data_IF_588380493210
#
_entry.id   IF_588380493210
#
_cell.length_a   1.000
_cell.length_b   1.000
_cell.length_c   1.000
_cell.angle_alpha   90.00
_cell.angle_beta   90.00
_cell.angle_gamma   90.00
#
_symmetry.space_group_name_H-M   'P 1'
#
loop_
_entity.id
_entity.type
_entity.pdbx_description
1 polymer ?
#
# COMPACT_ATOMS: atom_id res chain seq x y z
N UNK A 1 -2.79 -14.88 -21.36
CA UNK A 1 -2.86 -16.23 -20.52
C UNK A 1 -3.59 -15.59 -19.35
N UNK A 2 -3.91 -16.25 -18.39
CA UNK A 2 -3.91 -15.23 -16.86
C UNK A 2 -3.49 -16.33 -16.23
N UNK A 3 -2.65 -15.51 -15.80
CA UNK A 3 -1.53 -16.10 -14.02
C UNK A 3 -2.21 -15.74 -12.73
N UNK A 4 -2.42 -16.72 -12.39
CA UNK A 4 -2.83 -16.53 -10.64
C UNK A 4 -1.92 -16.28 -9.65
N UNK A 5 -1.74 -14.93 -8.94
CA UNK A 5 -1.08 -14.67 -7.97
C UNK A 5 -1.09 -15.48 -6.83
N UNK A 6 -0.54 -16.20 -6.84
CA UNK A 6 0.05 -16.98 -5.37
C UNK A 6 0.26 -15.82 -4.03
N UNK A 7 -0.73 -16.15 -3.56
CA UNK A 7 -0.11 -15.16 -2.15
C UNK A 7 0.20 -16.47 -0.76
N UNK A 8 1.32 -15.85 0.43
CA UNK A 8 1.89 -16.75 1.08
C UNK A 8 0.92 -17.63 1.82
N UNK A 9 0.96 -19.52 2.27
CA UNK A 9 0.53 -19.82 2.46
C UNK A 9 0.09 -19.76 3.88
N UNK A 10 -1.54 -20.16 4.20
CA UNK A 10 -2.08 -20.23 5.99
C UNK A 10 -1.64 -19.27 6.63
N UNK A 11 -2.89 -18.07 6.68
CA UNK A 11 -3.04 -17.30 7.27
C UNK A 11 -2.30 -16.42 8.36
N UNK A 12 -1.01 -17.01 8.73
CA UNK A 12 -0.07 -16.36 9.50
C UNK A 12 0.49 -15.08 8.96
N UNK A 13 0.14 -14.87 7.76
CA UNK A 13 1.74 -13.89 6.97
C UNK A 13 0.78 -12.32 7.27
N UNK A 14 -0.88 -12.02 7.27
CA UNK A 14 -1.29 -11.12 7.86
C UNK A 14 -1.29 -9.94 8.77
N UNK A 15 -0.61 -10.87 10.42
CA UNK A 15 -0.49 -10.22 11.37
C UNK A 15 1.07 -9.90 11.31
N UNK A 16 2.15 -10.92 10.61
CA UNK A 16 3.14 -10.41 9.96
C UNK A 16 3.21 -9.03 9.25
N UNK A 17 2.19 -8.67 8.40
CA UNK A 17 2.83 -7.65 7.35
C UNK A 17 1.86 -6.23 8.31
N UNK A 18 1.27 -6.51 9.33
CA UNK A 18 0.65 -5.44 10.27
C UNK A 18 1.70 -5.19 11.18
N UNK A 19 2.79 -6.07 11.97
CA UNK A 19 3.49 -5.89 12.76
C UNK A 19 4.87 -5.26 12.46
N UNK A 20 5.41 -5.55 11.26
CA UNK A 20 6.33 -5.11 10.65
C UNK A 20 6.52 -3.86 9.98
N UNK A 21 5.04 -3.44 9.79
CA UNK A 21 4.46 -2.35 8.67
C UNK A 21 4.50 -1.19 10.34
N UNK A 22 3.89 -1.89 10.95
CA UNK A 22 3.75 -0.95 12.05
C UNK A 22 5.96 -0.38 12.95
N UNK A 23 6.09 -1.59 12.60
CA UNK A 23 7.83 -1.34 13.13
C UNK A 23 8.63 -0.53 12.27
N UNK A 24 8.57 -0.74 11.24
CA UNK A 24 8.58 -0.03 10.08
C UNK A 24 8.57 1.57 9.92
N UNK A 25 7.18 1.52 10.22
CA UNK A 25 6.86 3.00 10.26
C UNK A 25 7.71 3.62 11.52
N UNK A 26 7.71 3.34 12.47
CA UNK A 26 8.75 3.96 14.08
C UNK A 26 9.69 3.83 13.78
N UNK A 27 10.70 3.06 13.11
CA UNK A 27 12.08 3.26 12.57
C UNK A 27 12.32 4.43 11.49
N UNK A 28 11.55 4.40 10.47
CA UNK A 28 11.97 5.04 9.10
C UNK A 28 10.89 5.95 8.79
N UNK A 29 10.19 6.19 9.55
CA UNK A 29 9.03 7.23 9.52
C UNK A 29 8.36 7.77 7.90
N UNK A 30 8.10 6.38 7.35
CA UNK A 30 7.40 6.45 5.70
C UNK A 30 6.29 5.68 5.31
N UNK A 31 5.22 6.17 5.56
CA UNK A 31 3.95 5.37 5.99
C UNK A 31 4.18 4.30 4.72
N UNK A 32 3.96 5.12 3.38
CA UNK A 32 4.01 4.10 2.24
C UNK A 32 5.29 3.23 1.99
N UNK A 33 6.15 3.46 2.03
CA UNK A 33 7.42 2.75 2.25
C UNK A 33 7.58 1.34 3.17
N UNK A 34 7.12 1.84 4.56
CA UNK A 34 6.81 0.50 5.55
C UNK A 34 5.53 -0.15 5.28
N UNK A 35 4.75 0.08 4.45
CA UNK A 35 3.71 -0.70 3.68
C UNK A 35 4.48 -1.89 3.27
N UNK A 36 4.84 -0.66 1.99
CA UNK A 36 5.31 -1.71 0.90
C UNK A 36 6.06 -3.11 1.15
N UNK A 37 7.59 -1.95 1.94
CA UNK A 37 8.54 -3.16 2.39
C UNK A 37 7.87 -4.25 3.11
N UNK A 38 6.87 -3.91 3.92
CA UNK A 38 6.46 -5.48 4.52
C UNK A 38 5.60 -6.37 4.08
N UNK A 39 5.11 -5.76 2.56
CA UNK A 39 4.07 -7.13 1.63
C UNK A 39 5.63 -7.21 0.90
N UNK A 40 6.04 -6.79 0.17
CA UNK A 40 7.21 -7.30 -0.55
C UNK A 40 8.05 -7.95 0.00
N UNK A 41 8.23 -7.97 1.55
CA UNK A 41 9.32 -8.80 2.07
C UNK A 41 7.91 -10.56 2.07
N UNK A 42 6.87 -10.40 2.80
CA UNK A 42 6.38 -11.60 2.39
C UNK A 42 5.86 -12.36 1.07
N UNK A 43 5.62 -11.61 0.01
CA UNK A 43 5.66 -12.25 -1.32
C UNK A 43 6.99 -12.06 -1.67
N UNK A 44 8.63 -12.31 -0.97
CA UNK A 44 9.44 -12.86 -1.72
C UNK A 44 10.26 -11.92 -2.97
N UNK A 45 9.21 -10.42 -2.70
CA UNK A 45 9.96 -9.71 -3.79
C UNK A 45 10.98 -8.45 -3.15
N UNK A 46 12.23 -8.60 -4.62
CA UNK A 46 13.54 -8.28 -3.93
C UNK A 46 13.94 -6.94 -4.88
N UNK A 47 13.10 -5.97 -5.12
CA UNK A 47 13.29 -4.76 -6.13
C UNK A 47 13.74 -3.46 -5.60
N UNK A 48 14.71 -2.58 -5.19
CA UNK A 48 15.05 -1.82 -4.86
C UNK A 48 14.19 -0.45 -5.69
N UNK A 49 14.12 -0.81 -6.70
CA UNK A 49 13.45 0.20 -7.36
C UNK A 49 12.06 0.88 -6.79
N UNK A 50 11.09 -0.43 -6.88
CA UNK A 50 9.73 -0.29 -6.02
C UNK A 50 9.94 0.65 -4.63
N UNK A 51 10.85 0.38 -3.75
CA UNK A 51 11.01 1.35 -2.57
C UNK A 51 11.77 2.53 -2.65
N UNK A 52 12.37 2.85 -4.00
CA UNK A 52 13.09 4.31 -4.11
C UNK A 52 12.12 4.77 -4.52
N UNK A 53 11.34 4.35 -5.93
CA UNK A 53 9.92 4.82 -6.28
C UNK A 53 8.48 5.50 -5.49
N UNK A 54 8.70 4.78 -4.24
CA UNK A 54 7.62 5.20 -3.26
C UNK A 54 8.48 6.49 -2.25
N UNK A 55 9.36 6.63 -2.47
CA UNK A 55 10.27 7.79 -1.16
C UNK A 55 9.59 9.14 -1.62
N UNK A 56 8.93 9.79 -2.00
CA UNK A 56 8.02 10.72 -2.30
C UNK A 56 6.86 10.89 -1.82
N UNK A 57 6.43 9.19 -1.83
CA UNK A 57 4.85 9.03 -1.51
C UNK A 57 4.28 9.02 0.06
N UNK A 58 5.40 9.04 0.79
CA UNK A 58 4.64 9.71 2.06
C UNK A 58 4.29 10.71 2.73
N UNK A 59 3.47 11.01 3.67
CA UNK A 59 3.02 12.55 4.61
C UNK A 59 2.19 13.02 3.44
N UNK A 60 1.10 12.14 2.43
CA UNK A 60 0.40 12.63 1.51
C UNK A 60 1.09 13.34 0.36
N UNK A 61 1.61 12.61 -0.37
CA UNK A 61 2.65 13.39 -1.18
C UNK A 61 3.17 14.37 -0.70
N UNK A 62 4.24 14.34 0.76
CA UNK A 62 4.90 15.49 0.99
C UNK A 62 4.09 16.87 1.12
N UNK A 63 2.67 16.94 1.05
CA UNK A 63 1.90 18.00 0.63
C UNK A 63 0.35 17.73 1.33
N UNK A 64 0.31 16.81 2.39
CA UNK A 64 -1.09 16.38 3.04
C UNK A 64 -2.50 16.37 2.20
N UNK A 65 -2.13 15.49 0.80
CA UNK A 65 -3.12 15.10 -0.33
C UNK A 65 -3.10 13.49 0.78
N UNK A 66 -3.31 12.99 -0.39
CA UNK A 66 -3.61 11.21 -0.46
C UNK A 66 -2.75 10.78 1.20
N UNK A 67 -3.39 9.88 1.61
CA UNK A 67 -2.63 9.12 2.84
C UNK A 67 -1.63 8.09 1.95
N UNK A 68 -0.66 8.04 3.06
CA UNK A 68 0.46 6.84 2.26
C UNK A 68 0.05 5.78 2.41
N UNK A 69 -1.05 5.50 3.37
CA UNK A 69 -1.81 4.11 3.31
C UNK A 69 -2.11 3.86 1.84
N UNK A 70 -3.25 4.34 1.94
CA UNK A 70 -4.10 4.31 0.14
C UNK A 70 -3.29 4.64 -0.64
N UNK A 71 -1.86 4.97 -0.49
CA UNK A 71 -0.76 4.69 -1.75
C UNK A 71 -0.52 3.61 -1.85
N UNK A 72 -0.03 2.91 -0.77
CA UNK A 72 0.52 1.98 -0.25
C UNK A 72 -0.17 0.86 -0.90
N UNK A 73 -1.53 0.90 -0.47
CA UNK A 73 -2.71 -0.22 -0.73
C UNK A 73 -2.50 -0.37 -2.60
N UNK A 74 -2.53 0.70 -3.17
CA UNK A 74 -2.56 1.01 -4.68
C UNK A 74 -1.64 0.38 -5.08
N UNK A 75 -0.50 0.87 -4.57
CA UNK A 75 1.32 0.33 -5.03
C UNK A 75 0.98 -1.38 -4.72
N UNK A 76 0.50 -2.36 -3.73
CA UNK A 76 0.76 -3.41 -3.32
C UNK A 76 -0.13 -4.03 -4.38
N UNK A 77 -1.69 -3.70 -4.73
CA UNK A 77 -2.39 -3.66 -5.76
C UNK A 77 -1.54 -3.90 -7.27
N UNK A 78 -0.83 -2.98 -7.44
CA UNK A 78 -0.05 -2.95 -8.90
C UNK A 78 1.06 -3.88 -9.02
N UNK A 79 1.72 -4.34 -7.76
CA UNK A 79 2.88 -4.96 -7.72
C UNK A 79 2.47 -6.73 -8.01
N UNK A 80 0.77 -7.14 -7.91
CA UNK A 80 0.30 -8.25 -7.78
C UNK A 80 -0.78 -8.75 -9.19
N UNK A 81 -1.12 -7.42 -9.53
CA UNK A 81 -2.48 -7.24 -10.71
C UNK A 81 -2.12 -6.67 -11.60
N UNK A 82 -1.14 -5.55 -11.41
CA UNK A 82 -0.71 -4.48 -12.74
C UNK A 82 0.06 -5.35 -13.87
N UNK A 83 -0.27 -4.33 -14.95
CA UNK A 83 0.63 -4.79 -16.49
C UNK A 83 1.84 -4.58 -15.97
N UNK A 84 2.72 -5.51 -17.02
CA UNK A 84 4.10 -5.28 -16.78
C UNK A 84 4.43 -4.46 -17.59
N UNK A 85 3.84 -4.12 -19.26
CA UNK A 85 3.96 -3.46 -19.82
C UNK A 85 3.00 -2.78 -20.89
N UNK A 86 3.18 -1.04 -21.16
CA UNK A 86 2.15 -0.80 -21.93
C UNK A 86 1.15 -1.12 -22.87
N UNK A 87 2.05 -1.94 -23.99
CA UNK A 87 1.55 -2.82 -24.59
C UNK A 87 0.55 -3.80 -24.23
N UNK A 88 0.08 -3.84 -23.18
CA UNK A 88 -0.84 -4.94 -22.77
C UNK A 88 -2.23 -4.47 -23.13
N UNK A 89 -1.58 -2.62 -23.11
CA UNK A 89 -3.45 -1.70 -23.42
C UNK A 89 -4.11 -2.25 -21.95
N UNK A 90 -5.67 -1.68 -22.53
CA UNK A 90 -6.34 -2.28 -21.37
C UNK A 90 -6.49 -3.58 -20.37
N UNK A 91 -6.30 -4.39 -21.58
CA UNK A 91 -6.64 -5.86 -20.58
C UNK A 91 -5.58 -5.62 -19.70
N UNK A 92 -4.59 -5.47 -20.03
CA UNK A 92 -3.60 -5.64 -18.53
C UNK A 92 -3.62 -4.67 -17.78
N UNK A 93 -4.52 -3.35 -18.08
CA UNK A 93 -4.96 -2.29 -16.76
C UNK A 93 -6.38 -3.05 -15.81
N UNK A 94 -7.53 -3.33 -16.97
CA UNK A 94 -8.53 -3.83 -15.94
C UNK A 94 -8.55 -4.33 -14.94
N UNK A 95 -7.61 -5.53 -14.83
CA UNK A 95 -7.21 -6.65 -14.09
C UNK A 95 -7.49 -5.59 -12.17
N UNK A 96 -6.76 -4.57 -12.13
CA UNK A 96 -6.43 -3.63 -10.74
C UNK A 96 -7.00 -2.68 -10.87
N UNK A 97 -8.16 -2.37 -11.82
CA UNK A 97 -9.10 -0.84 -11.28
C UNK A 97 -10.14 -1.53 -10.46
N UNK A 98 -10.86 -2.42 -10.61
CA UNK A 98 -11.81 -2.43 -9.78
C UNK A 98 -12.03 -2.70 -8.48
N UNK A 99 -10.24 -3.62 -8.22
CA UNK A 99 -9.85 -4.03 -7.12
C UNK A 99 -9.60 -3.18 -5.86
N UNK A 100 -8.57 -1.64 -6.61
CA UNK A 100 -8.51 -1.11 -6.35
C UNK A 100 -9.49 0.57 -6.36
N UNK A 101 -10.64 0.43 -7.05
CA UNK A 101 -11.64 1.17 -6.32
C UNK A 101 -12.06 0.72 -4.75
N UNK A 102 -12.59 -0.75 -4.71
CA UNK A 102 -12.99 -1.23 -3.72
C UNK A 102 -11.77 -1.10 -2.33
N UNK A 103 -10.71 -1.49 -2.03
CA UNK A 103 -10.21 -1.19 -1.79
C UNK A 103 -9.52 0.57 -1.01
N UNK A 104 -9.72 1.35 -1.82
CA UNK A 104 -9.58 2.88 -1.35
C UNK A 104 -10.95 2.74 -0.54
N UNK A 105 -12.03 2.76 -1.05
CA UNK A 105 -13.02 2.81 -0.09
C UNK A 105 -13.06 1.91 0.85
N UNK A 106 -12.90 0.75 1.20
CA UNK A 106 -12.47 0.02 2.71
C UNK A 106 -11.42 0.72 3.17
N UNK A 107 -10.35 1.24 2.61
CA UNK A 107 -9.32 1.70 3.91
C UNK A 107 -9.70 3.66 4.59
N UNK A 108 -10.67 3.88 3.41
CA UNK A 108 -10.86 5.18 3.90
C UNK A 108 -11.80 5.02 5.11
N UNK A 109 -12.75 3.56 4.87
CA UNK A 109 -13.97 3.77 5.48
C UNK A 109 -13.19 3.19 6.98
N UNK A 110 -11.75 2.39 6.99
CA UNK A 110 -11.15 1.98 8.15
C UNK A 110 -10.38 3.19 9.21
N UNK A 111 -9.84 3.92 8.41
CA UNK A 111 -9.23 5.18 9.04
C UNK A 111 -10.13 6.17 8.99
N UNK A 112 -11.26 6.67 8.23
CA UNK A 112 -11.91 8.15 8.73
C UNK A 112 -12.09 8.58 7.80
N UNK A 113 -10.47 8.56 6.82
CA UNK A 113 -10.27 9.52 5.49
C UNK A 113 -9.34 8.93 4.86
N UNK A 114 -9.40 9.60 3.43
CA UNK A 114 -8.21 9.41 2.73
C UNK A 114 -7.44 10.61 2.68
N UNK A 115 -7.33 11.57 2.96
CA UNK A 115 -7.09 12.53 3.21
C UNK A 115 -5.18 12.59 3.99
N UNK A 116 -4.46 12.84 4.47
CA UNK A 116 -3.51 12.68 5.18
C UNK A 116 -3.69 14.03 6.30
N UNK A 117 -4.21 15.06 5.36
CA UNK A 117 -4.35 16.26 6.45
C UNK A 117 -6.00 16.19 7.48
N UNK A 118 -6.25 15.62 6.80
CA UNK A 118 -7.70 15.46 7.80
C UNK A 118 -7.60 14.09 8.81
N UNK A 119 -6.76 13.60 8.58
CA UNK A 119 -5.75 12.27 9.52
C UNK A 119 -5.04 12.80 10.85
N UNK A 120 -4.52 14.03 10.31
CA UNK A 120 -3.21 14.41 10.68
C UNK A 120 -3.10 15.96 11.27
N UNK A 121 -4.44 16.37 10.52
CA UNK A 121 -4.31 17.85 11.40
C UNK A 121 -3.09 18.58 10.57
N UNK A 122 -2.04 18.35 9.92
CA UNK A 122 -0.93 18.88 9.74
C UNK A 122 -0.88 19.12 8.32
N UNK A 123 -0.24 20.09 7.86
CA UNK A 123 -0.29 20.77 6.48
C UNK A 123 1.24 20.06 6.61
N UNK A 124 2.02 19.24 5.57
CA UNK A 124 3.57 19.10 5.61
C UNK A 124 4.07 20.07 4.68
N UNK A 125 3.54 21.37 3.80
CA UNK A 125 3.93 21.88 2.98
C UNK A 125 4.87 23.18 4.18
N UNK A 126 4.24 23.17 5.44
CA UNK A 126 4.68 24.20 6.66
C UNK A 126 5.73 22.87 7.57
N UNK A 127 7.03 23.22 7.47
CA UNK A 127 8.23 22.63 7.79
C UNK A 127 8.25 22.88 9.39
N UNK A 128 7.40 24.04 9.91
CA UNK A 128 7.21 23.88 11.24
C UNK A 128 6.25 23.04 12.27
N UNK A 129 4.99 23.07 10.99
CA UNK A 129 4.17 22.35 11.58
C UNK A 129 4.59 20.42 11.36
N UNK A 130 5.18 20.10 10.33
CA UNK A 130 5.73 18.61 9.99
C UNK A 130 7.06 18.65 11.25
N UNK A 131 7.46 19.36 11.57
CA UNK A 131 8.66 19.67 12.72
C UNK A 131 8.16 19.21 14.26
N UNK A 132 7.00 20.12 14.52
CA UNK A 132 6.52 19.47 15.72
C UNK A 132 5.68 18.55 15.80
N UNK A 133 4.92 17.72 14.69
CA UNK A 133 4.29 16.76 14.44
C UNK A 133 4.85 15.36 14.70
N UNK A 134 6.34 14.90 14.30
CA UNK A 134 7.23 14.53 14.04
C UNK A 134 7.86 14.23 15.77
N UNK A 135 7.45 15.09 16.15
CA UNK A 135 8.49 15.45 17.64
C UNK A 135 7.08 15.09 18.65
N UNK A 136 5.76 14.90 18.26
CA UNK A 136 4.68 14.87 19.36
C UNK A 136 4.20 13.39 19.38
N UNK A 137 3.27 13.09 20.56
CA UNK A 137 2.64 11.60 20.54
C UNK A 137 1.89 11.40 19.26
N UNK A 138 0.94 12.84 18.58
CA UNK A 138 0.33 12.64 18.17
C UNK A 138 0.72 11.61 16.51
N UNK A 139 1.76 11.31 16.22
CA UNK A 139 2.64 10.46 15.42
C UNK A 139 2.58 9.14 15.71
N UNK A 140 2.08 8.74 16.88
CA UNK A 140 1.43 7.39 16.95
C UNK A 140 0.59 6.72 16.74
N UNK A 141 -0.57 7.72 16.72
CA UNK A 141 -1.69 7.56 15.63
C UNK A 141 -1.38 7.28 13.99
N UNK A 142 -0.79 7.79 13.49
CA UNK A 142 -0.11 6.92 12.15
C UNK A 142 0.60 5.84 11.75
N UNK A 143 1.32 5.36 13.31
CA UNK A 143 1.94 4.07 13.67
C UNK A 143 0.63 2.70 13.54
N UNK A 144 -0.71 2.98 14.23
CA UNK A 144 -1.72 2.27 14.36
C UNK A 144 -2.32 2.37 13.26
N UNK A 145 -1.98 3.60 12.05
CA UNK A 145 -3.23 3.73 10.99
C UNK A 145 -2.55 2.70 9.88
N UNK A 146 -1.06 2.75 9.73
CA UNK A 146 -0.42 2.33 8.99
C UNK A 146 -0.36 0.43 9.45
N UNK A 147 -0.46 0.67 10.30
CA UNK A 147 -0.85 -0.99 11.02
C UNK A 147 -1.94 -1.71 10.59
N UNK A 148 -3.08 -0.86 11.08
CA UNK A 148 -4.46 -1.14 10.81
C UNK A 148 -4.44 -1.34 9.04
N UNK A 149 -3.89 0.14 8.51
CA UNK A 149 -4.06 -0.12 6.71
C UNK A 149 -3.31 -1.17 6.33
N UNK A 150 -2.33 -1.84 7.06
CA UNK A 150 -1.40 -3.08 6.27
C UNK A 150 -2.37 -4.45 6.48
N UNK A 151 -2.65 -4.39 7.52
CA UNK A 151 -3.79 -5.52 8.06
C UNK A 151 -4.94 -5.67 6.95
N UNK A 152 -5.72 -4.13 6.69
CA UNK A 152 -6.76 -4.43 5.75
C UNK A 152 -6.32 -4.56 4.05
N UNK A 153 -5.41 -3.92 3.82
CA UNK A 153 -4.60 -4.48 2.51
C UNK A 153 -4.48 -6.20 2.55
N UNK A 154 -3.69 -6.71 3.99
CA UNK A 154 -3.77 -8.00 3.93
C UNK A 154 -5.12 -9.24 3.23
N UNK A 155 -5.92 -8.65 4.65
CA UNK A 155 -7.23 -8.89 4.21
C UNK A 155 -8.12 -9.26 3.23
N UNK A 156 -8.19 -7.96 2.38
CA UNK A 156 -8.74 -7.78 1.26
C UNK A 156 -7.96 -8.40 -0.17
N UNK A 157 -6.84 -8.65 -0.05
CA UNK A 157 -5.76 -9.80 -0.65
C UNK A 157 -6.30 -10.94 -0.85
N UNK A 158 -6.66 -11.35 0.45
CA UNK A 158 -7.04 -12.86 0.79
C UNK A 158 -8.33 -12.99 0.33
N UNK A 159 -9.25 -12.04 0.31
CA UNK A 159 -10.20 -12.24 -0.12
C UNK A 159 -10.64 -12.29 -1.39
N UNK A 160 -10.04 -11.02 -2.50
CA UNK A 160 -9.67 -11.66 -3.81
C UNK A 160 -9.20 -13.11 -4.19
N UNK A 161 -8.36 -13.37 -3.72
CA UNK A 161 -7.68 -14.82 -3.98
C UNK A 161 -8.92 -15.49 -3.45
N UNK A 162 -9.53 -16.10 -2.40
CA UNK A 162 -10.99 -16.78 -2.50
C UNK A 162 -11.87 -16.50 -3.39
N UNK A 163 -12.30 -15.59 -3.80
CA UNK A 163 -13.32 -14.90 -4.85
C UNK A 163 -12.41 -15.34 -6.40
N UNK A 164 -11.17 -15.51 -6.25
CA UNK A 164 -10.82 -16.16 -7.82
C UNK A 164 -10.17 -14.91 -8.98
N UNK A 165 -10.39 -13.67 -8.03
CA UNK A 165 -9.73 -12.48 -8.74
C UNK A 165 -8.80 -11.86 -8.54
N UNK A 166 -7.64 -12.79 -7.80
CA UNK A 166 -6.00 -12.33 -7.52
C UNK A 166 -5.65 -12.88 -8.64
N UNK A 167 -5.50 -12.09 -10.08
CA UNK A 167 -4.93 -12.42 -11.42
C UNK A 167 -4.14 -11.47 -11.80
N UNK A 168 -2.84 -11.76 -13.24
CA UNK A 168 -2.45 -10.47 -13.54
C UNK A 168 -2.73 -11.62 -15.00
N UNK A 169 -2.74 -10.42 -15.79
CA UNK A 169 -2.83 -10.66 -17.67
C UNK A 169 -1.60 -10.58 -17.83
N UNK A 170 -0.88 -12.20 -18.19
CA UNK A 170 0.50 -12.63 -18.83
C UNK A 170 0.67 -11.86 -20.06
N UNK A 171 2.32 -10.94 -19.79
CA UNK A 171 3.14 -10.40 -21.19
C UNK A 171 2.83 -10.94 -22.41
N UNK A 172 2.45 -10.87 -23.48
CA UNK A 172 2.77 -11.60 -24.94
C UNK A 172 3.95 -12.27 -24.63
N UNK A 173 4.56 -13.26 -24.61
CA UNK A 173 5.89 -13.83 -24.60
C UNK A 173 6.42 -13.62 -25.61
N UNK A 174 7.40 -12.72 -25.53
CA UNK A 174 8.37 -12.26 -27.23
C UNK A 174 8.89 -13.82 -27.68
N UNK A 175 8.05 -13.81 -28.46
CA UNK A 175 8.57 -14.84 -29.49
C UNK A 175 10.22 -14.77 -30.02
#
# INVERSE_FOLDING_TARGET
MVDRVALPGSGGWIPRVRERAHENMRRHESCTQSILASFMEELGIRDPWVIRSAGALHGGLVSSYTCGVHIAGAMVLGLLMGREELEQGSDGLFPVVFPAQELMGRLTRKLGSHSCRELTGVDFTDLNQAIRYLASSEREKCLERVADGAEEIGLFLKELEERGELFRVGGAKSS
#
